data_IF_338860279831
#
_entry.id   IF_338860279831
#
_cell.length_a   1.000
_cell.length_b   1.000
_cell.length_c   1.000
_cell.angle_alpha   90.00
_cell.angle_beta   90.00
_cell.angle_gamma   90.00
#
_symmetry.space_group_name_H-M   'P 1'
#
loop_
_entity.id
_entity.type
_entity.pdbx_description
1 polymer ?
#
# COMPACT_ATOMS: atom_id res chain seq x y z
N UNK A 1 -17.79 1.04 36.87
CA UNK A 1 -18.24 1.85 35.22
C UNK A 1 -16.79 2.79 35.03
N UNK A 2 -15.74 1.69 34.52
CA UNK A 2 -14.77 2.87 34.16
C UNK A 2 -15.34 2.80 32.62
N UNK A 3 -15.15 4.22 31.88
CA UNK A 3 -15.46 3.91 30.31
C UNK A 3 -13.91 3.38 30.22
N UNK A 4 -14.72 2.42 28.85
CA UNK A 4 -13.83 1.84 27.68
C UNK A 4 -13.26 2.99 26.88
N UNK A 5 -11.79 3.25 27.37
CA UNK A 5 -11.18 4.10 26.48
C UNK A 5 -10.90 3.53 25.03
N UNK A 6 -11.34 3.39 23.90
CA UNK A 6 -11.33 2.84 22.82
C UNK A 6 -9.94 4.13 21.91
N UNK A 7 -8.77 3.88 22.56
CA UNK A 7 -8.31 5.13 21.83
C UNK A 7 -6.58 3.83 21.18
N UNK A 8 -7.29 3.73 19.83
CA UNK A 8 -6.51 2.84 19.08
C UNK A 8 -6.73 2.52 17.52
N UNK A 9 -7.90 2.68 16.90
CA UNK A 9 -8.25 2.31 15.42
C UNK A 9 -7.80 3.34 14.28
N UNK A 10 -7.94 4.77 14.74
CA UNK A 10 -7.61 5.80 13.38
C UNK A 10 -6.45 5.26 12.40
N UNK A 11 -4.99 4.80 13.73
CA UNK A 11 -3.83 4.70 13.10
C UNK A 11 -3.62 3.35 12.32
N UNK A 12 -4.04 2.20 12.63
CA UNK A 12 -4.08 1.20 12.46
C UNK A 12 -4.83 0.28 11.19
N UNK A 13 -6.33 1.54 11.01
CA UNK A 13 -7.23 1.76 9.47
C UNK A 13 -5.90 2.41 8.63
N UNK A 14 -5.37 3.81 8.86
CA UNK A 14 -3.94 4.19 8.24
C UNK A 14 -2.94 3.32 7.64
N UNK A 15 -2.22 2.51 8.74
CA UNK A 15 -1.10 1.83 8.27
C UNK A 15 -1.85 1.01 7.75
N UNK A 16 -2.68 0.02 7.85
CA UNK A 16 -3.30 -1.37 6.93
C UNK A 16 -3.75 -0.66 5.56
N UNK A 17 -4.05 0.49 5.16
CA UNK A 17 -4.64 0.98 3.71
C UNK A 17 -2.99 0.83 2.85
N UNK A 18 -2.23 1.99 3.69
CA UNK A 18 -0.70 1.96 2.87
C UNK A 18 -0.40 0.62 2.88
N UNK A 19 -0.30 -0.90 3.46
CA UNK A 19 -0.01 -1.81 3.32
C UNK A 19 -0.17 -2.42 1.81
N UNK A 20 -1.22 -2.50 2.09
CA UNK A 20 -2.25 -2.57 1.17
C UNK A 20 -2.47 -2.12 -0.22
N UNK A 21 -1.92 -0.65 -0.56
CA UNK A 21 -1.64 -0.06 -1.68
C UNK A 21 0.13 0.06 -2.06
N UNK A 22 0.90 -0.70 -0.55
CA UNK A 22 2.15 -1.09 -1.72
C UNK A 22 2.47 -2.43 -1.84
N UNK A 23 1.26 -3.51 -1.45
CA UNK A 23 1.44 -4.70 -2.15
C UNK A 23 0.84 -4.66 -3.56
N UNK A 24 -0.18 -3.66 -3.96
CA UNK A 24 -0.95 -3.18 -5.18
C UNK A 24 0.73 -3.14 -6.00
N UNK A 25 1.57 -2.28 -5.34
CA UNK A 25 2.15 -0.90 -6.93
C UNK A 25 3.48 -2.24 -6.51
N UNK A 26 4.14 -3.27 -5.47
CA UNK A 26 4.84 -4.01 -5.77
C UNK A 26 4.52 -5.29 -7.06
N UNK A 27 3.43 -5.59 -7.03
CA UNK A 27 2.70 -6.50 -7.57
C UNK A 27 2.60 -6.15 -8.83
N UNK A 28 2.00 -4.42 -9.42
CA UNK A 28 2.03 -3.80 -10.82
C UNK A 28 2.98 -4.41 -11.56
N UNK A 29 4.42 -3.55 -10.39
CA UNK A 29 6.08 -2.94 -10.84
C UNK A 29 6.70 -4.45 -11.59
N UNK A 30 6.12 -5.71 -11.16
CA UNK A 30 6.55 -7.18 -11.57
C UNK A 30 5.83 -7.30 -13.06
N UNK A 31 5.24 -6.55 -13.29
CA UNK A 31 4.07 -7.29 -14.61
C UNK A 31 3.26 -8.67 -14.71
N UNK A 32 3.56 -9.59 -13.23
CA UNK A 32 3.09 -11.22 -13.23
C UNK A 32 1.60 -11.03 -13.19
N UNK A 33 0.66 -10.27 -13.03
CA UNK A 33 -0.96 -10.05 -12.83
C UNK A 33 -1.47 -9.95 -13.84
N UNK A 34 -1.23 -9.34 -14.70
CA UNK A 34 -1.82 -9.48 -15.46
C UNK A 34 -2.68 -10.58 -16.41
N UNK A 35 -2.21 -11.98 -16.18
CA UNK A 35 -2.96 -13.19 -16.25
C UNK A 35 -3.71 -13.59 -14.99
N UNK A 36 -3.52 -13.24 -14.59
CA UNK A 36 -4.76 -13.72 -12.51
C UNK A 36 -5.98 -12.28 -13.02
N UNK A 37 -5.51 -11.13 -13.23
CA UNK A 37 -6.27 -10.27 -13.16
C UNK A 37 -7.44 -10.65 -14.95
N UNK A 38 -6.54 -10.87 -15.77
CA UNK A 38 -7.52 -11.33 -17.06
C UNK A 38 -8.47 -12.56 -16.83
N UNK A 39 -7.91 -13.91 -15.83
CA UNK A 39 -8.39 -14.94 -15.42
C UNK A 39 -9.67 -14.57 -15.02
N UNK A 40 -10.00 -13.46 -14.06
CA UNK A 40 -10.74 -12.88 -13.06
C UNK A 40 -11.82 -11.81 -13.40
N UNK A 41 -11.50 -11.61 -14.79
CA UNK A 41 -12.06 -10.51 -14.90
C UNK A 41 -11.83 -9.05 -14.18
N UNK A 42 -10.68 -8.62 -13.49
CA UNK A 42 -10.53 -8.04 -12.58
C UNK A 42 -9.88 -6.61 -13.20
N UNK A 43 -9.74 -6.71 -14.31
CA UNK A 43 -8.79 -5.65 -15.21
C UNK A 43 -8.93 -4.23 -14.45
N UNK A 44 -10.69 -3.87 -14.62
CA UNK A 44 -11.29 -2.95 -14.58
C UNK A 44 -11.20 -2.41 -12.94
N UNK A 45 -11.22 -3.12 -12.42
CA UNK A 45 -11.32 -3.06 -10.85
C UNK A 45 -9.73 -2.49 -10.37
N UNK A 46 -9.07 -3.37 -10.79
CA UNK A 46 -7.50 -3.06 -10.43
C UNK A 46 -6.96 -1.86 -11.62
N UNK A 47 -7.40 -1.17 -12.76
CA UNK A 47 -7.02 0.27 -12.94
C UNK A 47 -8.20 1.29 -11.93
N UNK A 48 -9.01 0.71 -11.85
CA UNK A 48 -9.70 1.40 -10.48
C UNK A 48 -8.74 2.51 -9.50
N UNK A 49 -7.97 1.03 -8.69
CA UNK A 49 -7.90 1.13 -8.03
C UNK A 49 -6.53 1.97 -7.79
N UNK A 50 -5.77 1.65 -9.30
CA UNK A 50 -4.85 2.44 -9.52
C UNK A 50 -5.21 4.01 -10.01
N UNK A 51 -5.98 4.62 -10.50
CA UNK A 51 -6.84 5.66 -10.74
C UNK A 51 -6.93 6.18 -9.57
N UNK A 52 -7.45 5.69 -8.54
CA UNK A 52 -7.55 6.07 -7.10
C UNK A 52 -6.39 6.79 -6.41
N UNK A 53 -5.53 5.86 -6.51
CA UNK A 53 -4.01 5.95 -6.06
C UNK A 53 -3.34 6.87 -6.59
N UNK A 54 -3.52 6.88 -8.11
CA UNK A 54 -2.41 8.13 -8.52
C UNK A 54 -3.44 9.52 -8.29
N UNK A 55 -5.01 9.52 -7.98
CA UNK A 55 -5.44 10.83 -7.95
C UNK A 55 -5.05 11.47 -6.45
N UNK A 56 -4.71 10.32 -5.44
CA UNK A 56 -3.45 11.16 -4.07
C UNK A 56 -4.63 11.01 -3.10
N UNK A 57 -4.15 11.15 -1.84
CA UNK A 57 -4.43 10.90 -0.76
C UNK A 57 -5.88 11.71 -0.07
N UNK A 58 -6.88 12.26 -1.14
CA UNK A 58 -7.78 12.78 -1.06
C UNK A 58 -9.23 12.46 -0.28
N UNK A 59 -9.05 10.81 -0.43
CA UNK A 59 -10.35 10.01 -0.23
C UNK A 59 -9.91 8.67 0.10
N UNK A 60 -9.37 8.44 1.47
CA UNK A 60 -8.80 6.73 1.92
C UNK A 60 -9.78 5.64 1.61
N UNK A 61 -11.16 5.95 2.19
CA UNK A 61 -12.26 5.53 1.82
C UNK A 61 -13.17 4.75 0.20
N UNK A 62 -12.35 5.76 -0.63
CA UNK A 62 -12.52 5.43 -2.14
C UNK A 62 -11.18 4.46 -2.43
N UNK A 63 -10.36 4.80 -1.91
CA UNK A 63 -9.00 3.90 -2.50
C UNK A 63 -9.40 2.28 -1.58
N UNK A 64 -9.90 2.41 -0.36
CA UNK A 64 -10.42 0.87 0.25
C UNK A 64 -11.16 0.76 -0.38
N UNK A 65 -12.44 0.92 -1.17
CA UNK A 65 -13.93 0.61 -1.36
C UNK A 65 -12.81 -0.36 -2.89
N UNK A 66 -12.12 0.90 -3.94
CA UNK A 66 -11.62 0.14 -4.99
C UNK A 66 -10.61 -1.65 -4.82
N UNK A 67 -9.93 -1.24 -3.95
CA UNK A 67 -8.76 -2.40 -3.16
C UNK A 67 -9.83 -3.66 -2.65
N UNK A 68 -10.86 -3.50 -2.05
CA UNK A 68 -11.84 -4.50 -1.66
C UNK A 68 -12.21 -4.83 -2.65
N UNK A 69 -12.97 -4.42 -3.57
CA UNK A 69 -13.88 -4.37 -4.90
C UNK A 69 -12.60 -5.40 -6.11
N UNK A 70 -11.42 -4.83 -5.88
CA UNK A 70 -9.86 -6.03 -7.03
C UNK A 70 -10.42 -7.62 -5.56
N UNK A 71 -10.58 -7.13 -4.70
CA UNK A 71 -9.94 -8.61 -4.10
C UNK A 71 -11.42 -9.46 -3.82
N UNK A 72 -12.09 -9.22 -3.78
CA UNK A 72 -13.75 -9.74 -4.25
C UNK A 72 -13.51 -10.44 -5.70
N UNK A 73 -13.29 -9.39 -6.24
CA UNK A 73 -13.48 -10.27 -7.95
C UNK A 73 -12.02 -11.79 -8.07
N UNK A 74 -10.96 -10.97 -7.37
CA UNK A 74 -9.71 -12.10 -7.49
C UNK A 74 -10.53 -13.48 -6.64
N UNK A 75 -11.47 -12.90 -5.58
CA UNK A 75 -11.58 -14.15 -4.88
C UNK A 75 -12.26 -15.31 -6.12
N UNK A 76 -13.37 -14.81 -6.72
CA UNK A 76 -13.70 -15.93 -8.06
C UNK A 76 -12.72 -16.95 -8.75
N UNK A 77 -11.89 -16.75 -8.44
CA UNK A 77 -10.56 -17.54 -8.85
C UNK A 77 -9.93 -18.22 -7.88
N UNK A 78 -9.77 -17.85 -6.74
CA UNK A 78 -9.62 -18.44 -5.63
C UNK A 78 -8.07 -17.45 -5.30
N UNK A 79 -8.01 -16.25 -5.46
CA UNK A 79 -7.18 -15.93 -5.20
C UNK A 79 -7.43 -14.76 -4.14
N UNK A 80 -7.02 -15.33 -3.10
CA UNK A 80 -7.32 -14.96 -1.42
C UNK A 80 -6.77 -13.65 -0.94
N UNK A 81 -6.91 -12.12 -0.44
CA UNK A 81 -6.23 -11.16 0.11
C UNK A 81 -5.34 -10.97 -0.41
N UNK A 82 -5.13 -10.80 -1.92
CA UNK A 82 -4.49 -9.62 -2.59
C UNK A 82 -3.48 -8.60 -2.10
N UNK A 83 -4.62 -7.98 -1.54
CA UNK A 83 -3.85 -6.32 -1.25
C UNK A 83 -3.97 -6.37 0.45
N UNK A 84 -4.85 -7.70 0.81
CA UNK A 84 -4.35 -8.15 2.39
C UNK A 84 -3.73 -8.37 3.31
N UNK A 85 -3.40 -8.31 4.32
CA UNK A 85 -1.92 -8.70 4.71
C UNK A 85 -2.60 -10.32 5.38
N UNK A 86 -1.51 -11.17 5.27
CA UNK A 86 -1.43 -12.25 6.47
C UNK A 86 -0.29 -12.22 7.16
N UNK A 87 0.36 -11.47 7.60
CA UNK A 87 1.31 -11.10 8.60
C UNK A 87 1.16 -9.85 9.01
N UNK A 88 1.13 -9.59 10.34
CA UNK A 88 1.48 -8.40 11.23
C UNK A 88 3.22 -7.98 11.18
N UNK A 89 3.44 -6.79 10.88
CA UNK A 89 5.13 -6.19 11.43
C UNK A 89 5.03 -5.70 12.08
N UNK A 90 6.11 -5.77 13.05
CA UNK A 90 6.63 -5.58 14.61
C UNK A 90 7.73 -4.21 14.51
N UNK A 91 7.65 -2.91 14.47
CA UNK A 91 8.33 -2.43 14.47
C UNK A 91 9.46 -2.89 15.79
N UNK A 92 10.78 -2.74 15.43
CA UNK A 92 11.89 -2.51 16.38
C UNK A 92 11.76 -1.30 17.04
N UNK A 93 12.45 -1.47 18.16
CA UNK A 93 12.10 -0.46 19.53
C UNK A 93 13.35 0.61 18.55
N UNK A 94 12.82 2.28 19.25
CA UNK A 94 14.08 3.26 18.70
C UNK A 94 15.19 3.15 18.66
N UNK A 95 16.09 3.19 17.88
CA UNK A 95 17.76 2.78 18.23
C UNK A 95 18.26 4.60 17.90
N UNK A 96 19.44 4.94 19.05
CA UNK A 96 19.57 6.37 18.76
C UNK A 96 20.29 6.52 17.21
N UNK A 97 19.30 7.28 16.50
CA UNK A 97 19.96 8.88 15.48
C UNK A 97 18.91 9.02 14.86
N UNK A 98 18.98 9.13 13.37
CA UNK A 98 18.24 9.53 12.40
C UNK A 98 18.85 9.04 11.69
N UNK A 99 18.04 8.18 10.62
CA UNK A 99 17.94 7.86 9.26
C UNK A 99 17.53 8.88 8.08
N UNK A 100 18.05 8.58 6.65
CA UNK A 100 17.34 9.25 5.49
C UNK A 100 17.23 7.73 4.76
N UNK A 101 15.87 7.91 4.62
CA UNK A 101 15.14 6.47 3.86
C UNK A 101 14.51 7.55 2.69
N UNK A 102 14.31 6.63 1.26
CA UNK A 102 13.81 7.32 0.27
C UNK A 102 12.30 6.97 0.01
N UNK A 103 10.83 7.70 0.19
CA UNK A 103 9.59 7.22 0.17
C UNK A 103 8.81 7.44 -0.98
N UNK A 104 7.48 6.65 -1.15
CA UNK A 104 6.60 7.30 -2.04
C UNK A 104 6.29 8.57 -1.87
N UNK A 105 6.26 9.47 -3.17
CA UNK A 105 5.92 10.61 -3.58
C UNK A 105 4.73 11.07 -3.13
N UNK A 106 3.81 9.96 -3.53
CA UNK A 106 2.57 10.26 -3.70
C UNK A 106 2.30 10.15 -1.72
N UNK A 107 2.93 9.31 -0.76
CA UNK A 107 2.80 9.00 0.37
C UNK A 107 1.85 7.99 1.07
N UNK A 108 1.29 7.50 -0.01
CA UNK A 108 0.33 6.63 -0.21
C UNK A 108 0.46 5.09 0.71
N UNK A 109 2.21 4.80 0.28
CA UNK A 109 2.52 3.62 0.75
C UNK A 109 3.38 3.56 1.59
N UNK A 110 3.64 2.18 2.52
CA UNK A 110 4.82 2.36 3.59
C UNK A 110 6.25 1.54 3.01
N UNK A 111 6.48 2.16 1.59
CA UNK A 111 7.29 1.18 1.09
C UNK A 111 8.93 2.71 1.33
N UNK A 112 9.86 2.10 1.85
CA UNK A 112 10.89 3.15 2.48
C UNK A 112 12.17 2.18 2.01
N UNK A 113 12.89 2.84 1.48
CA UNK A 113 14.74 2.25 0.96
C UNK A 113 15.03 3.37 1.59
N UNK A 114 16.46 2.64 2.32
CA UNK A 114 17.57 3.40 2.49
C UNK A 114 18.74 3.70 2.01
N UNK A 115 18.83 2.80 0.66
CA UNK A 115 19.45 3.14 -0.40
C UNK A 115 19.20 3.11 -2.03
N UNK A 116 18.68 4.30 -2.40
CA UNK A 116 17.74 4.02 -3.73
C UNK A 116 18.40 3.90 -4.97
N UNK A 117 18.08 2.95 -5.96
CA UNK A 117 18.91 3.13 -7.07
C UNK A 117 18.33 3.60 -8.27
N UNK A 118 18.93 3.83 -9.26
CA UNK A 118 18.31 4.40 -10.75
C UNK A 118 17.40 3.84 -10.84
N UNK A 119 16.81 3.10 -10.40
CA UNK A 119 15.34 2.66 -11.07
C UNK A 119 14.32 2.46 -9.85
N UNK A 120 14.59 3.10 -8.61
CA UNK A 120 14.21 3.13 -7.35
C UNK A 120 12.62 4.57 -7.55
N UNK A 121 11.66 3.89 -8.25
CA UNK A 121 10.77 4.98 -7.73
C UNK A 121 9.55 4.47 -7.72
N UNK A 122 8.25 5.03 -7.83
CA UNK A 122 6.84 4.59 -7.16
C UNK A 122 6.63 4.66 -8.67
N UNK A 123 5.79 2.89 -8.47
CA UNK A 123 5.52 2.31 -9.43
C UNK A 123 4.35 2.60 -10.30
N UNK A 124 3.48 3.07 -9.54
CA UNK A 124 1.85 3.73 -10.18
C UNK A 124 2.06 5.08 -10.48
N UNK A 125 2.93 6.16 -9.71
CA UNK A 125 2.79 7.35 -10.13
C UNK A 125 4.50 7.78 -11.11
N UNK A 126 4.94 6.54 -11.22
CA UNK A 126 6.35 6.90 -12.28
C UNK A 126 7.91 7.53 -12.14
N UNK A 127 6.80 8.38 -10.83
CA UNK A 127 7.87 9.66 -10.56
C UNK A 127 9.11 8.71 -9.50
N UNK A 128 10.47 9.18 -9.15
CA UNK A 128 11.43 8.71 -8.32
C UNK A 128 11.24 9.12 -6.61
N UNK A 129 11.45 8.07 -5.78
CA UNK A 129 11.21 7.86 -4.23
C UNK A 129 11.54 9.35 -3.91
N UNK A 130 11.13 10.12 -2.83
CA UNK A 130 11.51 11.37 -2.05
C UNK A 130 12.34 11.13 -0.83
N UNK A 131 13.48 11.67 -0.88
CA UNK A 131 14.38 11.56 0.58
C UNK A 131 13.44 12.16 1.67
N UNK A 132 13.38 11.59 2.95
CA UNK A 132 13.12 12.16 4.06
C UNK A 132 13.57 11.84 5.37
N UNK A 133 13.87 11.99 6.52
CA UNK A 133 14.65 11.64 7.11
C UNK A 133 13.10 11.26 8.71
N UNK A 134 13.90 9.86 8.97
CA UNK A 134 12.62 9.29 10.04
C UNK A 134 13.89 8.93 11.33
N UNK A 135 13.47 9.34 12.05
CA UNK A 135 13.92 9.37 14.27
C UNK A 135 13.88 8.00 14.02
N UNK A 136 15.58 7.09 14.38
CA UNK A 136 15.95 6.16 14.42
C UNK A 136 15.67 4.99 15.28
#
# INVERSE_FOLDING_TARGET
MLPDNHYGDSTDDGTELAERIERLCRAFDRGDLYEVLAAADAEEQFETALTEIRAGASDPARIRGALDALDDQLLLVGVHGFTRANRSFRLLPPGPGSEQVWVCPLRMCVRAESQPSAKSRCAVGGRGLEPVTVPG
#
